data_IF_265190615574
#
_entry.id   IF_265190615574
#
_cell.length_a   1.000
_cell.length_b   1.000
_cell.length_c   1.000
_cell.angle_alpha   90.00
_cell.angle_beta   90.00
_cell.angle_gamma   90.00
#
_symmetry.space_group_name_H-M   'P 1'
#
loop_
_entity.id
_entity.type
_entity.pdbx_description
1 polymer ?
#
# COMPACT_ATOMS: atom_id res chain seq x y z
N UNK A 1 -32.69 -12.19 26.80
CA UNK A 1 -32.77 -10.51 26.43
C UNK A 1 -32.75 -10.64 25.18
N UNK A 2 -33.49 -10.12 23.58
CA UNK A 2 -33.65 -10.39 22.42
C UNK A 2 -32.14 -9.19 22.21
N UNK A 3 -31.61 -9.93 21.00
CA UNK A 3 -31.04 -9.40 20.10
C UNK A 3 -31.41 -8.75 19.05
N UNK A 4 -31.31 -7.43 18.68
CA UNK A 4 -32.01 -6.42 18.02
C UNK A 4 -31.73 -7.33 16.49
N UNK A 5 -32.96 -7.73 15.81
CA UNK A 5 -32.71 -7.88 14.61
C UNK A 5 -31.96 -6.64 13.94
N UNK A 6 -30.99 -6.97 13.44
CA UNK A 6 -30.72 -6.35 12.24
C UNK A 6 -31.43 -6.63 11.06
N UNK A 7 -32.27 -5.48 10.68
CA UNK A 7 -32.77 -5.08 9.48
C UNK A 7 -32.05 -5.33 8.38
N UNK A 8 -32.24 -6.02 7.23
CA UNK A 8 -31.50 -5.73 6.20
C UNK A 8 -31.43 -5.36 5.18
N UNK A 9 -29.91 -5.11 5.51
CA UNK A 9 -29.21 -3.59 5.05
C UNK A 9 -28.98 -4.21 3.97
N UNK A 10 -28.68 -3.21 3.01
CA UNK A 10 -28.10 -3.03 1.45
C UNK A 10 -26.56 -4.12 1.76
N UNK A 11 -26.77 -5.57 0.93
CA UNK A 11 -25.05 -5.73 0.59
C UNK A 11 -24.07 -4.74 0.64
N UNK A 12 -23.37 -5.06 1.24
CA UNK A 12 -21.94 -3.60 0.96
C UNK A 12 -21.10 -4.29 0.05
N UNK A 13 -21.13 -3.12 -0.86
CA UNK A 13 -20.32 -3.22 -2.18
C UNK A 13 -18.61 -3.40 -1.48
N UNK A 14 -18.01 -3.87 -1.93
CA UNK A 14 -16.84 -4.29 -1.31
C UNK A 14 -15.80 -4.02 -2.61
N UNK A 15 -14.93 -2.90 -2.89
CA UNK A 15 -13.72 -3.29 -4.02
C UNK A 15 -11.99 -3.25 -3.12
N UNK A 16 -11.89 -4.21 -4.03
CA UNK A 16 -10.18 -5.06 -3.67
C UNK A 16 -9.29 -4.03 -4.75
N UNK A 17 -8.09 -3.60 -4.39
CA UNK A 17 -7.52 -2.93 -5.41
C UNK A 17 -6.28 -3.30 -4.93
N UNK A 18 -5.09 -4.48 -5.74
CA UNK A 18 -4.05 -5.25 -5.34
C UNK A 18 -3.29 -4.87 -7.12
N UNK A 19 -2.27 -4.32 -6.50
CA UNK A 19 -1.17 -4.32 -7.41
C UNK A 19 -0.78 -5.76 -8.35
N UNK A 20 -0.82 -5.80 -9.42
CA UNK A 20 -0.56 -7.23 -9.76
C UNK A 20 0.88 -7.31 -10.01
N UNK A 21 1.66 -6.59 -10.24
CA UNK A 21 3.50 -6.97 -10.47
C UNK A 21 4.62 -6.36 -9.46
N UNK A 22 5.04 -5.83 -9.43
CA UNK A 22 6.34 -5.70 -8.62
C UNK A 22 5.55 -4.13 -7.84
N UNK A 23 4.74 -3.20 -7.73
CA UNK A 23 4.13 -2.08 -7.56
C UNK A 23 4.25 -0.90 -8.25
N UNK A 24 3.87 0.11 -7.75
CA UNK A 24 3.80 1.07 -8.81
C UNK A 24 2.73 1.63 -9.92
N UNK A 25 1.92 0.76 -9.82
CA UNK A 25 0.80 0.20 -10.73
C UNK A 25 -0.36 1.32 -11.21
N UNK A 26 -0.14 2.26 -9.94
CA UNK A 26 -1.35 2.97 -10.00
C UNK A 26 -2.79 2.65 -8.87
N UNK A 27 -2.92 1.88 -8.26
CA UNK A 27 -3.31 1.88 -7.04
C UNK A 27 -4.02 2.85 -6.65
N UNK A 28 -3.41 3.74 -6.24
CA UNK A 28 -4.05 5.48 -5.61
C UNK A 28 -5.05 5.85 -6.70
N UNK A 29 -5.03 5.61 -8.04
CA UNK A 29 -5.67 6.23 -8.73
C UNK A 29 -7.23 5.36 -8.85
N UNK A 30 -6.82 4.17 -9.04
CA UNK A 30 -7.99 3.37 -8.90
C UNK A 30 -8.33 2.73 -7.60
N UNK A 31 -7.95 3.38 -6.20
CA UNK A 31 -8.39 3.43 -5.32
C UNK A 31 -9.66 4.60 -4.95
N UNK A 32 -8.58 5.90 -5.20
CA UNK A 32 -9.46 7.14 -5.79
C UNK A 32 -10.82 7.37 -6.57
N UNK A 33 -10.99 6.09 -7.62
CA UNK A 33 -12.14 6.22 -8.68
C UNK A 33 -12.95 5.18 -8.32
N UNK A 34 -12.52 4.14 -6.99
CA UNK A 34 -13.62 3.39 -6.41
C UNK A 34 -14.22 4.01 -5.29
N UNK A 35 -13.18 4.49 -4.65
CA UNK A 35 -13.90 5.65 -3.32
C UNK A 35 -15.37 6.69 -4.25
N UNK A 36 -14.91 7.47 -5.14
CA UNK A 36 -15.80 8.14 -5.38
C UNK A 36 -17.14 7.43 -6.22
N UNK A 37 -16.51 6.60 -6.87
CA UNK A 37 -17.98 5.81 -7.41
C UNK A 37 -18.37 5.07 -5.85
N UNK A 38 -18.31 4.76 -5.55
CA UNK A 38 -18.97 4.09 -4.10
C UNK A 38 -19.57 5.32 -3.40
N UNK A 39 -19.45 6.55 -3.53
CA UNK A 39 -19.24 7.51 -2.47
C UNK A 39 -20.97 8.21 -3.15
N UNK A 40 -20.69 8.29 -3.90
CA UNK A 40 -22.19 8.45 -4.70
C UNK A 40 -23.92 7.59 -4.51
N UNK A 41 -23.23 6.46 -3.88
CA UNK A 41 -24.28 5.44 -3.14
C UNK A 41 -24.46 5.50 -1.20
N UNK A 42 -23.71 6.27 -1.03
CA UNK A 42 -23.32 6.27 0.67
C UNK A 42 -21.84 6.62 1.22
N UNK A 43 -22.04 6.26 2.42
CA UNK A 43 -20.52 6.43 3.11
C UNK A 43 -19.35 5.73 2.84
N UNK A 44 -18.33 5.85 2.63
CA UNK A 44 -17.22 5.18 2.01
C UNK A 44 -15.95 5.02 3.31
N UNK A 45 -15.56 3.64 3.30
CA UNK A 45 -14.22 3.36 4.26
C UNK A 45 -13.00 3.06 3.41
N UNK A 46 -12.23 4.06 3.40
CA UNK A 46 -10.89 3.06 2.65
C UNK A 46 -9.85 2.61 3.36
N UNK A 47 -9.93 1.43 3.17
CA UNK A 47 -8.60 0.27 4.62
C UNK A 47 -7.59 0.33 4.07
N UNK A 48 -6.55 0.47 4.10
CA UNK A 48 -5.37 0.68 3.92
C UNK A 48 -5.18 -0.93 4.70
N UNK A 49 -4.80 -2.21 4.22
CA UNK A 49 -5.02 -3.31 4.64
C UNK A 49 -3.42 -4.15 4.24
N UNK A 50 -2.15 -3.26 4.43
CA UNK A 50 -1.07 -3.79 4.56
C UNK A 50 -0.41 -3.00 4.30
N UNK A 51 1.49 -3.57 4.68
CA UNK A 51 2.14 -2.50 4.34
C UNK A 51 2.54 -1.26 5.09
N UNK A 52 2.85 0.30 4.64
CA UNK A 52 2.91 1.06 6.03
C UNK A 52 3.44 2.03 5.11
N UNK A 53 4.51 3.60 5.65
CA UNK A 53 4.45 4.50 5.41
C UNK A 53 5.65 4.51 3.95
N UNK A 54 6.21 3.17 3.45
CA UNK A 54 6.70 2.86 2.08
C UNK A 54 6.07 3.09 1.11
N UNK A 55 4.70 3.02 1.16
CA UNK A 55 3.91 2.91 0.09
C UNK A 55 3.44 4.46 -0.38
N UNK A 56 4.11 5.06 -1.71
CA UNK A 56 3.55 6.25 -1.91
C UNK A 56 2.45 6.08 -3.21
N UNK A 57 0.76 6.32 -2.77
CA UNK A 57 0.11 6.69 -3.85
C UNK A 57 -0.28 7.89 -3.91
N UNK A 58 0.01 8.12 -5.64
CA UNK A 58 -0.40 9.52 -6.14
C UNK A 58 -1.76 9.35 -6.25
N UNK A 59 -2.29 10.88 -5.97
CA UNK A 59 -3.67 11.25 -6.82
C UNK A 59 -3.22 12.39 -6.80
N UNK A 60 -3.85 12.78 -8.50
CA UNK A 60 -4.11 14.42 -8.84
C UNK A 60 -5.73 14.70 -9.09
N UNK A 61 -5.50 15.85 -8.15
CA UNK A 61 -6.93 16.38 -8.12
C UNK A 61 -7.08 17.79 -9.34
N UNK A 62 -8.29 17.34 -10.26
CA UNK A 62 -8.42 18.15 -11.23
C UNK A 62 -8.75 19.46 -10.71
N UNK A 63 -8.11 20.49 -10.84
CA UNK A 63 -8.96 22.14 -10.34
C UNK A 63 -8.82 23.20 -11.17
N UNK A 64 -9.62 23.95 -11.17
CA UNK A 64 -9.40 25.31 -12.36
C UNK A 64 -8.19 26.07 -11.58
N UNK A 65 -7.37 25.87 -13.26
CA UNK A 65 -6.49 26.79 -13.48
C UNK A 65 -5.08 25.49 -13.15
N UNK A 66 -5.10 24.84 -11.84
CA UNK A 66 -3.63 23.90 -11.96
C UNK A 66 -4.12 22.68 -11.38
N UNK A 67 -3.71 21.49 -11.67
CA UNK A 67 -3.76 20.24 -11.12
C UNK A 67 -2.80 20.17 -9.87
N UNK A 68 -3.54 19.68 -8.34
CA UNK A 68 -3.09 19.70 -7.52
C UNK A 68 -2.93 18.06 -7.04
N UNK A 69 -1.50 18.12 -6.45
CA UNK A 69 -0.81 16.44 -6.31
C UNK A 69 -0.65 16.53 -4.81
N UNK A 70 -0.79 14.84 -4.18
CA UNK A 70 -0.76 14.28 -3.10
C UNK A 70 -0.15 12.78 -3.63
N UNK A 71 0.97 12.41 -2.51
CA UNK A 71 1.16 10.96 -3.01
C UNK A 71 0.93 10.83 -1.07
N UNK A 72 -0.32 10.06 -1.09
CA UNK A 72 -0.08 9.34 0.43
C UNK A 72 0.21 8.13 1.02
N UNK A 73 0.92 8.56 1.93
CA UNK A 73 1.70 7.26 2.89
C UNK A 73 1.05 6.49 3.66
N UNK A 74 0.19 7.28 4.57
CA UNK A 74 -0.70 7.05 5.56
C UNK A 74 -2.06 6.86 5.27
N UNK A 75 -2.21 7.87 4.77
CA UNK A 75 -3.83 8.40 4.52
C UNK A 75 -4.41 7.56 3.23
N UNK A 76 -5.31 7.11 3.16
CA UNK A 76 -6.28 6.73 1.91
C UNK A 76 -6.02 7.35 0.63
N UNK A 77 -6.05 6.92 -0.27
CA UNK A 77 -5.77 7.93 -1.43
C UNK A 77 -7.52 8.00 -1.71
N UNK A 78 -8.57 7.43 -1.15
CA UNK A 78 -9.83 8.24 -1.51
C UNK A 78 -10.14 8.96 -0.42
N UNK A 79 -9.20 9.88 0.14
CA UNK A 79 -9.31 10.98 1.03
C UNK A 79 -9.69 12.08 0.73
N UNK A 80 -9.13 12.57 -0.58
CA UNK A 80 -10.21 13.04 -1.28
C UNK A 80 -11.57 13.28 -1.68
N UNK A 81 -11.88 12.31 -1.71
CA UNK A 81 -13.29 11.72 -1.96
C UNK A 81 -14.43 12.65 -0.65
N UNK A 82 -15.52 13.41 -1.04
CA UNK A 82 -16.53 13.72 0.31
C UNK A 82 -16.41 12.29 0.42
N UNK A 83 -17.07 11.91 1.90
CA UNK A 83 -17.61 11.14 2.51
C UNK A 83 -16.94 9.67 3.04
N UNK A 84 -15.76 9.88 2.10
CA UNK A 84 -14.67 8.73 2.52
C UNK A 84 -13.95 9.28 3.68
N UNK A 85 -13.77 8.04 4.50
CA UNK A 85 -12.62 8.22 5.77
C UNK A 85 -11.57 7.16 5.73
N UNK A 86 -10.25 7.37 5.78
CA UNK A 86 -9.63 6.07 6.09
C UNK A 86 -9.34 5.48 7.10
N UNK A 87 -8.79 4.05 7.12
CA UNK A 87 -8.78 3.14 8.06
C UNK A 87 -7.71 2.38 8.13
N UNK A 88 -6.51 2.28 9.19
CA UNK A 88 -5.22 1.72 8.84
C UNK A 88 -5.45 0.55 9.52
N UNK A 89 -5.60 -1.07 9.15
CA UNK A 89 -5.91 -2.32 9.65
C UNK A 89 -4.95 -2.41 10.35
N UNK A 90 -5.27 -3.34 11.28
CA UNK A 90 -4.23 -4.18 12.50
C UNK A 90 -2.68 -4.58 11.65
N UNK A 91 -2.60 -4.89 9.85
CA UNK A 91 -1.39 -5.16 9.23
C UNK A 91 -0.94 -4.01 8.96
N UNK A 92 -1.36 -2.78 9.22
CA UNK A 92 -0.41 -1.56 8.62
C UNK A 92 0.50 -1.16 9.52
N UNK A 93 1.46 -0.84 9.15
CA UNK A 93 2.83 -0.45 9.85
C UNK A 93 2.97 1.24 9.96
N UNK A 94 1.94 1.81 10.95
CA UNK A 94 2.68 3.19 11.34
C UNK A 94 3.40 3.49 12.00
N UNK A 95 3.82 4.98 11.06
CA UNK A 95 5.19 5.81 11.56
C UNK A 95 4.98 7.40 12.06
N UNK A 96 4.58 7.57 13.04
CA UNK A 96 4.42 8.98 13.63
C UNK A 96 4.93 10.05 12.95
N UNK A 97 6.75 10.05 12.53
CA UNK A 97 6.87 11.09 12.23
C UNK A 97 6.49 10.91 10.70
N UNK A 98 6.19 9.85 9.71
CA UNK A 98 5.85 10.69 8.73
C UNK A 98 4.62 10.58 8.43
N UNK A 99 3.20 10.52 9.26
CA UNK A 99 1.97 10.69 9.64
C UNK A 99 1.98 12.07 9.93
N UNK A 100 2.71 13.16 11.24
CA UNK A 100 2.54 13.80 11.23
C UNK A 100 2.74 14.91 10.22
N UNK A 101 3.90 14.38 9.44
CA UNK A 101 4.47 14.99 8.56
C UNK A 101 3.37 15.11 7.01
N UNK A 102 2.83 13.80 6.79
CA UNK A 102 1.67 13.87 5.45
C UNK A 102 0.67 14.88 6.19
N UNK A 103 -0.12 14.90 7.01
CA UNK A 103 -1.35 15.28 7.67
C UNK A 103 -0.99 17.04 7.64
N UNK A 104 0.55 17.41 8.46
CA UNK A 104 0.64 18.97 7.72
C UNK A 104 1.03 19.35 6.25
N UNK A 105 1.18 18.12 5.46
CA UNK A 105 1.32 18.70 4.20
C UNK A 105 -0.45 18.55 3.39
N UNK A 106 -0.73 17.73 4.02
CA UNK A 106 -2.10 17.68 3.26
C UNK A 106 -3.12 19.18 3.93
N UNK A 107 -2.80 19.65 4.81
CA UNK A 107 -3.46 20.74 5.50
C UNK A 107 -2.86 22.13 4.88
N UNK A 108 -1.64 21.97 4.72
CA UNK A 108 -0.98 23.48 3.91
C UNK A 108 -1.21 23.51 2.36
N UNK A 109 -1.49 22.19 1.68
CA UNK A 109 -1.56 22.12 0.63
C UNK A 109 -3.29 22.40 -0.25
N UNK A 110 -3.92 21.77 0.94
CA UNK A 110 -5.55 21.54 0.50
C UNK A 110 -6.48 21.97 1.70
N UNK A 111 -5.89 22.66 2.71
CA UNK A 111 -6.75 23.39 3.71
C UNK A 111 -7.60 21.73 4.59
N UNK A 112 -7.38 21.05 4.44
CA UNK A 112 -8.09 19.58 4.63
C UNK A 112 -7.95 18.92 5.89
N UNK A 113 -8.07 18.39 6.75
CA UNK A 113 -7.99 17.45 7.77
C UNK A 113 -8.73 16.01 7.28
N UNK A 114 -8.59 15.03 6.52
CA UNK A 114 -8.67 13.62 6.24
C UNK A 114 -9.26 12.97 7.94
N UNK A 115 -10.39 12.55 7.84
CA UNK A 115 -10.72 11.22 9.30
C UNK A 115 -9.53 10.27 9.37
N UNK A 116 -9.77 9.69 10.20
CA UNK A 116 -8.61 8.70 10.44
C UNK A 116 -8.77 7.61 11.41
N UNK A 117 -8.74 6.67 11.34
CA UNK A 117 -8.97 5.49 12.06
C UNK A 117 -8.08 4.11 12.19
N UNK A 118 -7.34 3.94 13.16
CA UNK A 118 -6.38 3.55 13.03
C UNK A 118 -6.84 1.91 14.76
N UNK A 119 -6.35 0.50 13.80
CA UNK A 119 -6.57 -0.45 14.36
C UNK A 119 -5.87 -0.55 15.69
N UNK A 120 -6.37 -0.71 16.55
CA UNK A 120 -5.51 -0.85 18.00
C UNK A 120 -4.62 -1.41 18.08
N UNK A 121 -4.37 -2.91 17.11
CA UNK A 121 -3.00 -3.75 17.17
C UNK A 121 -1.86 -3.43 15.83
N UNK A 122 -1.96 -2.31 15.30
CA UNK A 122 -1.01 -1.63 14.17
C UNK A 122 0.28 -1.66 15.03
N UNK A 123 1.06 -2.13 14.24
CA UNK A 123 2.18 -1.80 14.62
C UNK A 123 2.72 -0.46 14.86
N UNK A 124 3.57 -0.25 15.60
CA UNK A 124 4.47 1.36 15.41
C UNK A 124 5.68 1.53 15.30
N UNK A 125 6.54 2.00 13.84
CA UNK A 125 7.87 2.42 14.08
C UNK A 125 8.35 3.24 14.64
N UNK A 126 9.81 2.62 15.29
CA UNK A 126 9.95 3.54 16.11
C UNK A 126 11.80 4.27 15.40
N UNK A 127 11.91 5.52 16.02
CA UNK A 127 13.34 6.01 15.16
C UNK A 127 14.64 4.97 14.87
N UNK A 128 14.64 4.14 16.05
CA UNK A 128 15.64 3.34 15.67
C UNK A 128 15.29 1.83 14.98
N UNK A 129 14.25 1.52 14.77
CA UNK A 129 13.68 1.01 13.18
C UNK A 129 14.31 1.56 11.76
N UNK A 130 14.20 2.80 12.00
CA UNK A 130 14.47 3.87 11.00
C UNK A 130 15.99 3.60 10.57
N UNK A 131 16.90 4.04 11.93
CA UNK A 131 18.44 4.14 11.87
C UNK A 131 19.06 2.62 11.77
N UNK A 132 18.32 1.61 11.87
CA UNK A 132 18.56 0.00 12.14
C UNK A 132 18.71 -0.10 10.44
N UNK A 133 17.58 0.10 10.00
CA UNK A 133 17.44 -0.04 8.33
C UNK A 133 18.27 0.85 7.27
N UNK A 134 18.24 2.49 7.74
CA UNK A 134 19.06 3.06 7.00
C UNK A 134 20.75 2.71 7.19
N UNK A 135 21.21 2.58 8.13
CA UNK A 135 22.80 1.97 8.57
C UNK A 135 23.07 0.84 7.92
N UNK A 136 22.20 -0.29 7.75
CA UNK A 136 22.60 -1.06 6.96
C UNK A 136 22.52 -0.98 5.88
N UNK A 137 21.53 -0.32 5.15
CA UNK A 137 21.53 0.03 3.28
C UNK A 137 22.73 0.18 3.25
N UNK A 138 23.44 1.54 3.94
CA UNK A 138 24.32 2.46 3.70
C UNK A 138 25.36 1.54 3.64
N UNK A 139 25.41 0.14 4.73
CA UNK A 139 26.72 -0.33 4.85
C UNK A 139 26.73 -1.59 4.39
N UNK A 140 25.86 -1.85 3.34
CA UNK A 140 25.79 -2.93 1.87
C UNK A 140 26.42 -2.01 0.87
N UNK A 141 26.56 -0.62 0.73
CA UNK A 141 27.35 -0.29 -0.70
C UNK A 141 25.52 -0.44 -1.55
N UNK A 142 26.92 -1.52 -2.57
CA UNK A 142 26.20 -1.54 -4.21
C UNK A 142 25.47 -2.88 -4.33
N UNK A 143 25.40 -3.55 -2.95
CA UNK A 143 24.74 -4.75 -2.35
C UNK A 143 23.47 -4.42 -1.47
N UNK A 144 23.10 -3.15 -1.33
CA UNK A 144 22.02 -2.62 -1.19
C UNK A 144 20.47 -3.15 -1.80
N UNK A 145 19.63 -3.50 -0.61
CA UNK A 145 18.43 -4.05 -0.62
C UNK A 145 17.34 -3.30 -2.11
N UNK A 146 17.92 -1.65 -1.46
CA UNK A 146 16.94 -1.22 -1.72
C UNK A 146 15.25 -0.80 -1.16
N UNK A 147 15.43 -0.72 0.38
CA UNK A 147 14.22 -0.32 0.61
C UNK A 147 14.65 1.13 1.08
N UNK A 148 13.20 1.48 1.51
CA UNK A 148 12.68 2.97 1.13
C UNK A 148 13.38 3.85 2.73
N UNK A 149 13.97 2.96 3.33
CA UNK A 149 14.61 3.75 4.70
C UNK A 149 14.19 4.05 5.92
N UNK A 150 12.57 3.63 5.79
CA UNK A 150 11.73 4.12 6.59
C UNK A 150 11.26 2.89 7.82
N UNK A 151 12.07 1.72 7.93
CA UNK A 151 12.07 1.26 8.86
C UNK A 151 11.08 0.00 8.91
N UNK A 152 10.58 -0.32 8.14
CA UNK A 152 9.27 -1.35 7.74
C UNK A 152 9.64 -3.15 8.11
N UNK A 153 10.32 -3.44 7.63
CA UNK A 153 10.90 -4.64 7.81
C UNK A 153 11.55 -4.37 9.19
N UNK A 154 12.44 -3.78 9.87
CA UNK A 154 12.92 -3.84 10.80
C UNK A 154 11.58 -3.49 12.15
N UNK A 155 10.65 -2.90 12.06
CA UNK A 155 9.59 -3.05 12.89
C UNK A 155 9.32 -4.43 12.97
N UNK A 156 8.58 -5.13 11.84
CA UNK A 156 8.47 -6.55 11.72
C UNK A 156 9.19 -7.19 12.42
N UNK A 157 10.32 -7.40 12.44
CA UNK A 157 11.35 -8.16 12.89
C UNK A 157 11.27 -7.70 14.76
N UNK A 158 11.09 -6.58 14.97
CA UNK A 158 11.43 -6.34 16.36
C UNK A 158 10.36 -6.78 17.04
N UNK A 159 8.86 -6.71 16.35
CA UNK A 159 7.81 -7.39 16.72
C UNK A 159 7.27 -9.04 16.95
N UNK A 160 8.52 -9.40 16.63
CA UNK A 160 8.51 -11.08 16.01
C UNK A 160 9.18 -11.24 16.72
N UNK A 161 10.85 -11.06 17.02
CA UNK A 161 11.84 -11.48 17.84
C UNK A 161 11.96 -11.41 19.01
N UNK A 162 11.12 -9.63 19.82
CA UNK A 162 11.77 -9.44 20.71
C UNK A 162 10.73 -9.03 21.59
N UNK A 163 9.79 -9.87 21.62
CA UNK A 163 8.35 -10.39 22.45
C UNK A 163 7.68 -8.73 22.86
N UNK A 164 6.77 -9.61 24.15
CA UNK A 164 5.67 -8.33 24.11
C UNK A 164 6.09 -6.49 25.11
N UNK A 165 7.29 -6.91 25.50
CA UNK A 165 7.91 -5.78 26.18
C UNK A 165 8.33 -4.65 25.08
N UNK A 166 8.28 -5.24 23.18
CA UNK A 166 9.34 -4.29 23.13
C UNK A 166 8.07 -3.39 21.98
N UNK A 167 6.89 -4.01 22.07
CA UNK A 167 5.76 -4.05 21.18
C UNK A 167 5.20 -2.73 21.66
N UNK A 168 4.96 -1.21 20.38
CA UNK A 168 4.21 -0.06 20.87
C UNK A 168 2.73 -0.49 19.95
N UNK A 169 1.87 -0.44 20.26
CA UNK A 169 0.45 -0.40 19.70
C UNK A 169 -0.37 0.68 20.17
N UNK A 170 -1.18 1.37 18.97
CA UNK A 170 -1.78 2.05 19.37
C UNK A 170 -3.16 1.58 20.83
N UNK A 171 -3.27 0.89 20.68
CA UNK A 171 -3.72 -0.13 22.92
C UNK A 171 -3.02 0.34 23.48
N UNK A 172 -1.43 0.03 23.54
CA UNK A 172 -0.82 0.20 24.35
C UNK A 172 0.63 1.75 24.60
N UNK A 173 0.34 2.16 23.76
CA UNK A 173 1.50 3.32 23.67
C UNK A 173 1.21 4.47 24.89
N UNK A 174 0.18 5.05 25.48
CA UNK A 174 -0.49 5.93 26.36
C UNK A 174 -0.02 4.80 27.57
N UNK A 175 0.06 3.40 28.05
CA UNK A 175 0.65 3.08 28.68
C UNK A 175 1.47 2.54 29.28
N UNK A 176 2.58 3.00 28.23
CA UNK A 176 3.98 2.67 28.39
C UNK A 176 4.94 3.67 28.65
N UNK A 177 6.04 3.75 29.88
CA UNK A 177 7.28 4.09 29.32
C UNK A 177 7.64 4.62 28.11
N UNK A 178 7.44 5.39 27.51
CA UNK A 178 7.93 5.69 26.12
C UNK A 178 9.50 5.92 26.26
N UNK A 179 9.90 7.09 27.30
CA UNK A 179 11.09 7.18 27.32
C UNK A 179 12.10 6.19 27.70
N UNK A 180 12.05 5.35 28.58
CA UNK A 180 12.75 3.66 29.15
C UNK A 180 12.48 3.01 28.02
N UNK A 181 11.62 2.82 27.42
CA UNK A 181 11.52 1.82 25.74
C UNK A 181 12.20 2.51 24.84
N UNK A 182 12.45 3.62 24.81
CA UNK A 182 13.37 3.83 23.67
C UNK A 182 14.40 4.06 24.14
N UNK A 183 15.24 4.90 24.73
CA UNK A 183 16.47 4.66 25.47
C UNK A 183 17.04 2.93 25.69
N UNK A 184 16.35 1.96 26.19
CA UNK A 184 16.22 0.71 25.63
C UNK A 184 16.52 0.11 24.70
N UNK A 185 16.09 0.88 23.69
CA UNK A 185 15.94 0.82 22.03
C UNK A 185 17.05 0.72 21.80
N UNK A 186 17.12 1.66 21.86
CA UNK A 186 18.92 2.78 21.27
C UNK A 186 20.22 2.09 22.16
N UNK A 187 20.36 1.55 23.46
CA UNK A 187 21.05 1.63 24.20
C UNK A 187 21.84 0.03 23.79
N UNK A 188 20.62 -1.11 24.09
CA UNK A 188 20.40 -2.61 23.76
C UNK A 188 20.07 -3.39 22.73
N UNK A 189 18.97 -2.59 21.84
CA UNK A 189 18.44 -3.55 21.05
C UNK A 189 19.31 -2.86 19.78
N UNK A 190 19.41 -1.86 19.43
CA UNK A 190 19.95 -0.97 18.05
C UNK A 190 21.29 -2.12 17.84
N UNK A 191 22.29 -1.73 18.65
CA UNK A 191 23.68 -2.52 18.93
C UNK A 191 23.70 -3.50 18.56
N UNK A 192 22.66 -4.55 18.89
CA UNK A 192 22.30 -6.30 18.83
C UNK A 192 21.79 -6.32 17.56
N UNK A 193 21.19 -5.26 17.13
CA UNK A 193 20.54 -5.67 15.93
C UNK A 193 21.18 -5.80 14.87
N UNK A 194 22.42 -4.70 14.88
CA UNK A 194 23.03 -3.94 13.99
C UNK A 194 24.12 -5.19 13.81
N UNK A 195 24.63 -5.61 14.73
CA UNK A 195 25.85 -6.81 15.26
C UNK A 195 25.19 -8.10 14.22
N UNK A 196 23.63 -8.20 14.34
CA UNK A 196 23.54 -9.68 14.05
C UNK A 196 23.35 -9.77 12.28
N UNK A 197 23.13 -8.21 11.86
CA UNK A 197 23.19 -7.66 10.73
C UNK A 197 24.23 -7.42 9.93
N UNK A 198 25.60 -7.27 10.51
CA UNK A 198 26.92 -7.59 9.95
C UNK A 198 27.69 -6.23 10.03
N UNK A 199 26.68 -5.42 10.83
CA UNK A 199 27.35 -4.06 10.45
C UNK A 199 28.40 -4.16 11.54
N UNK A 200 30.13 -3.65 11.85
CA UNK A 200 30.78 -3.24 12.27
C UNK A 200 31.20 -1.74 12.54
N UNK A 201 30.97 -1.09 11.47
CA UNK A 201 31.42 0.24 11.93
C UNK A 201 30.04 1.11 11.77
N UNK A 202 30.41 2.10 12.27
CA UNK A 202 28.60 3.25 12.47
C UNK A 202 29.41 4.59 11.99
N UNK A 203 29.07 5.15 11.26
CA UNK A 203 29.60 6.47 11.00
C UNK A 203 29.64 7.67 12.22
N UNK A 204 30.43 8.87 12.42
CA UNK A 204 29.94 9.76 13.32
C UNK A 204 28.94 10.25 13.43
N UNK A 205 28.26 10.33 11.70
CA UNK A 205 27.25 11.39 11.92
C UNK A 205 25.73 10.16 12.16
N UNK A 206 26.02 8.87 12.01
CA UNK A 206 24.75 8.14 12.45
C UNK A 206 25.04 7.73 13.93
N UNK A 207 26.18 8.23 14.95
CA UNK A 207 26.13 8.26 16.07
C UNK A 207 25.71 9.27 16.46
N UNK A 208 26.06 10.29 16.13
CA UNK A 208 25.62 11.49 16.37
C UNK A 208 24.32 11.53 16.56
N UNK A 209 23.15 11.04 15.65
CA UNK A 209 21.68 10.66 15.78
C UNK A 209 21.29 10.01 16.62
N UNK A 210 21.76 9.16 17.23
CA UNK A 210 21.65 7.91 17.68
C UNK A 210 21.57 8.15 19.11
N UNK A 211 22.70 9.22 19.21
CA UNK A 211 23.03 9.66 20.87
C UNK A 211 21.86 10.17 21.41
N UNK A 212 21.26 11.13 20.51
CA UNK A 212 20.34 12.33 20.47
C UNK A 212 19.44 11.77 21.07
N UNK A 213 19.31 12.81 22.53
CA UNK A 213 18.21 12.65 23.44
C UNK A 213 16.99 13.36 22.63
N UNK A 214 17.14 14.21 21.29
CA UNK A 214 15.80 14.84 20.81
C UNK A 214 15.29 14.15 20.01
N UNK A 215 16.11 12.92 19.65
CA UNK A 215 15.64 11.95 18.84
C UNK A 215 14.29 11.29 19.24
N UNK A 216 14.45 11.35 20.63
CA UNK A 216 13.60 10.32 21.14
C UNK A 216 12.20 11.31 22.13
N UNK A 217 12.42 12.33 22.57
CA UNK A 217 11.69 13.09 22.76
C UNK A 217 10.77 13.96 21.86
N UNK A 218 11.53 13.90 20.29
CA UNK A 218 10.69 14.32 19.40
C UNK A 218 9.69 13.32 18.56
N UNK A 219 10.21 11.91 18.81
CA UNK A 219 9.30 11.30 18.06
C UNK A 219 8.20 10.95 19.53
N UNK A 220 8.31 11.09 20.72
CA UNK A 220 7.20 11.20 21.48
C UNK A 220 6.14 12.16 21.55
N UNK A 221 6.68 13.29 20.97
CA UNK A 221 6.12 14.10 20.38
C UNK A 221 4.87 13.84 19.59
N UNK A 222 5.46 13.17 18.62
CA UNK A 222 4.87 12.95 16.89
C UNK A 222 3.87 11.90 17.20
N UNK A 223 4.54 10.82 18.45
CA UNK A 223 3.80 9.75 18.17
C UNK A 223 2.13 10.22 19.22
N UNK A 224 2.54 11.15 20.23
CA UNK A 224 1.21 11.42 20.84
C UNK A 224 0.32 12.54 20.04
N UNK A 225 0.72 13.67 18.97
CA UNK A 225 0.05 13.89 18.33
C UNK A 225 -0.62 12.93 17.13
N UNK A 226 0.06 11.85 16.52
CA UNK A 226 -0.72 10.85 15.48
C UNK A 226 -2.07 10.51 16.67
N UNK A 227 -1.70 10.50 18.33
CA UNK A 227 -2.75 9.88 18.93
C UNK A 227 -4.02 10.34 19.43
N UNK A 228 -3.37 11.59 18.99
CA UNK A 228 -4.46 12.46 19.45
C UNK A 228 -5.48 12.71 18.33
N UNK A 229 -4.63 12.83 17.36
CA UNK A 229 -5.93 12.82 15.70
C UNK A 229 -6.72 11.69 15.10
N UNK A 230 -5.88 10.75 15.65
CA UNK A 230 -6.59 9.09 15.14
C UNK A 230 -7.76 9.07 16.43
N UNK A 231 -8.70 8.64 15.83
CA UNK A 231 -9.64 7.56 16.48
C UNK A 231 -9.31 5.58 16.63
N UNK A 232 -8.93 5.33 17.80
CA UNK A 232 -8.33 3.99 17.98
C UNK A 232 -9.46 3.10 17.79
N UNK A 233 -9.93 1.96 17.08
CA UNK A 233 -11.04 1.38 16.67
C UNK A 233 -10.14 -0.19 16.59
N UNK A 234 -11.29 -1.25 16.56
CA UNK A 234 -10.94 -2.45 15.88
C UNK A 234 -12.37 -2.51 14.62
N UNK A 235 -11.95 -4.07 13.78
CA UNK A 235 -12.10 -3.81 12.67
C UNK A 235 -14.02 -3.83 12.28
N UNK A 236 -14.62 -3.61 14.01
CA UNK A 236 -16.06 -3.88 13.65
C UNK A 236 -16.49 -2.00 12.93
N UNK A 237 -15.22 -0.95 12.78
CA UNK A 237 -15.43 0.33 12.22
C UNK A 237 -15.91 -0.38 10.77
N UNK A 238 -16.04 -1.01 10.08
CA UNK A 238 -15.90 -1.95 8.64
C UNK A 238 -17.62 -2.26 8.67
N UNK A 239 -18.15 -2.58 9.78
CA UNK A 239 -20.21 -1.75 9.57
C UNK A 239 -20.61 -0.27 9.61
N UNK A 240 -19.97 0.33 10.04
CA UNK A 240 -20.71 1.83 9.86
C UNK A 240 -20.52 2.36 8.30
N UNK A 241 -19.81 1.74 7.59
CA UNK A 241 -19.87 2.18 6.33
C UNK A 241 -20.37 1.49 5.26
N UNK A 242 -21.54 2.20 3.94
CA UNK A 242 -22.25 1.52 3.09
C UNK A 242 -20.86 0.87 2.13
N UNK A 243 -20.21 1.69 1.81
CA UNK A 243 -18.88 0.73 0.72
C UNK A 243 -17.89 0.63 1.36
N UNK A 244 -16.86 -0.10 0.53
CA UNK A 244 -15.61 -0.64 1.38
C UNK A 244 -14.90 -0.64 0.01
N UNK A 245 -13.40 0.21 0.15
CA UNK A 245 -12.25 -0.33 -0.67
C UNK A 245 -11.22 -0.40 0.49
N UNK A 246 -10.57 -1.40 -0.21
CA UNK A 246 -9.34 -1.84 0.57
C UNK A 246 -8.35 -1.81 -0.99
N UNK A 247 -7.33 -0.75 -0.15
CA UNK A 247 -5.95 -0.37 -1.08
C UNK A 247 -5.02 -0.74 -0.36
N UNK A 248 -4.49 -1.85 -1.60
CA UNK A 248 -3.36 -2.48 -1.32
C UNK A 248 -1.92 -1.64 -1.55
N UNK A 249 -1.07 -1.96 -0.65
CA UNK A 249 0.30 -1.71 -1.02
C UNK A 249 1.46 -2.63 -1.45
N UNK A 250 2.54 -2.19 -2.54
CA UNK A 250 3.43 -3.27 -2.84
C UNK A 250 2.46 -3.71 -4.35
N UNK A 251 2.98 -4.89 -4.76
CA UNK A 251 2.37 -5.67 -6.09
C UNK A 251 2.60 -7.22 -5.64
N UNK A 252 1.98 -8.08 -6.15
CA UNK A 252 1.98 -9.38 -5.88
C UNK A 252 3.10 -10.17 -5.87
N UNK A 253 4.05 -9.55 -7.08
CA UNK A 253 5.41 -10.15 -7.31
C UNK A 253 6.58 -9.92 -6.10
N UNK A 254 5.82 -8.99 -5.04
CA UNK A 254 6.62 -8.75 -3.88
C UNK A 254 6.57 -9.13 -2.54
N UNK A 255 5.43 -10.20 -2.81
CA UNK A 255 4.76 -10.65 -1.61
C UNK A 255 5.60 -11.37 -1.24
N UNK A 256 5.50 -11.35 0.93
CA UNK A 256 7.07 -12.20 1.47
C UNK A 256 6.47 -13.35 1.23
N UNK A 257 5.82 -14.41 0.41
CA UNK A 257 5.42 -15.58 0.04
C UNK A 257 6.21 -15.86 -1.42
N UNK A 258 6.06 -15.46 -2.36
CA UNK A 258 7.10 -15.11 -3.78
C UNK A 258 8.65 -14.86 -3.49
N UNK A 259 8.54 -16.54 -2.98
CA UNK A 259 10.52 -16.74 -2.90
C UNK A 259 11.24 -16.47 -3.84
N UNK A 260 10.83 -16.49 -5.32
CA UNK A 260 11.83 -15.97 -6.25
C UNK A 260 11.76 -14.77 -6.12
N UNK A 261 12.20 -13.96 -5.74
CA UNK A 261 12.38 -12.64 -5.59
C UNK A 261 13.17 -12.47 -4.22
N UNK A 262 13.68 -13.05 -3.51
CA UNK A 262 13.77 -12.81 -1.96
C UNK A 262 15.63 -12.88 -2.75
N UNK A 263 16.23 -12.21 -1.91
CA UNK A 263 15.61 -11.24 -0.47
C UNK A 263 14.98 -9.89 -0.28
N UNK A 264 14.85 -9.43 -1.89
CA UNK A 264 14.01 -8.54 -2.66
C UNK A 264 12.54 -8.02 -2.21
N UNK A 265 11.96 -8.57 -1.06
CA UNK A 265 10.66 -8.88 -0.64
C UNK A 265 9.91 -7.87 0.07
N UNK A 266 8.45 -7.10 0.24
CA UNK A 266 8.23 -6.91 1.19
C UNK A 266 7.82 -7.67 2.65
N UNK A 267 7.85 -7.84 3.71
CA UNK A 267 7.49 -8.68 4.97
C UNK A 267 5.85 -8.01 5.03
N UNK A 268 5.60 -7.91 4.28
CA UNK A 268 3.81 -8.12 4.31
C UNK A 268 2.90 -8.56 3.06
N UNK A 269 1.58 -9.47 3.53
CA UNK A 269 0.84 -10.03 2.24
C UNK A 269 0.32 -9.15 1.79
N UNK A 270 0.67 -8.84 0.52
CA UNK A 270 -0.36 -8.15 -1.07
C UNK A 270 -1.19 -8.24 -1.34
N UNK A 271 -1.76 -9.58 -1.15
CA UNK A 271 -2.84 -10.08 -1.79
C UNK A 271 -3.99 -9.84 -0.71
N UNK A 272 -5.00 -10.92 -0.96
CA UNK A 272 -6.09 -11.29 -0.27
C UNK A 272 -6.36 -11.83 1.11
N UNK A 273 -5.34 -12.44 1.63
CA UNK A 273 -5.00 -13.07 3.07
C UNK A 273 -5.09 -11.74 3.87
N UNK A 274 -4.75 -10.40 3.08
CA UNK A 274 -5.10 -9.36 4.20
C UNK A 274 -6.31 -8.27 4.10
N UNK A 275 -6.98 -8.68 3.29
CA UNK A 275 -8.81 -8.76 3.12
C UNK A 275 -9.48 -9.51 4.12
N UNK A 276 -9.28 -10.53 3.60
CA UNK A 276 -9.60 -11.79 4.52
C UNK A 276 -9.71 -11.47 5.89
N UNK A 277 -8.41 -10.74 6.15
CA UNK A 277 -8.47 -10.90 8.05
C UNK A 277 -9.12 -9.71 8.58
N UNK A 278 -9.83 -8.55 7.78
CA UNK A 278 -10.16 -7.49 8.57
C UNK A 278 -11.82 -7.57 8.18
N UNK A 279 -12.21 -8.57 7.07
CA UNK A 279 -13.70 -9.58 6.78
C UNK A 279 -13.72 -9.98 7.73
N UNK A 280 -12.98 -10.84 7.91
CA UNK A 280 -13.22 -12.34 9.23
C UNK A 280 -13.24 -11.52 10.42
N UNK A 281 -12.12 -10.65 11.10
CA UNK A 281 -12.32 -10.26 12.40
C UNK A 281 -13.20 -9.44 12.65
N UNK A 282 -14.26 -9.08 11.61
CA UNK A 282 -15.27 -8.31 11.52
C UNK A 282 -16.65 -8.92 11.41
N UNK A 283 -16.41 -10.22 11.17
CA UNK A 283 -17.61 -11.10 10.83
C UNK A 283 -18.24 -10.97 10.10
N UNK A 284 -17.76 -10.74 8.87
CA UNK A 284 -18.19 -10.44 7.31
C UNK A 284 -17.85 -11.76 6.70
N UNK A 285 -18.36 -13.19 7.02
CA UNK A 285 -17.96 -14.07 6.19
C UNK A 285 -18.27 -14.39 5.00
N UNK A 286 -19.51 -14.06 4.92
CA UNK A 286 -20.56 -14.13 3.39
C UNK A 286 -20.55 -12.99 2.72
N UNK A 287 -19.87 -12.50 2.58
CA UNK A 287 -19.65 -11.32 1.48
C UNK A 287 -20.24 -11.40 -0.12
N UNK A 288 -20.95 -11.21 -0.68
CA UNK A 288 -21.55 -11.32 -1.93
C UNK A 288 -21.44 -10.43 -3.38
N UNK A 289 -20.69 -9.23 -2.71
CA UNK A 289 -20.55 -8.20 -4.17
C UNK A 289 -19.20 -7.79 -3.37
N UNK A 290 -17.93 -8.35 -3.61
CA UNK A 290 -16.84 -8.29 -3.79
C UNK A 290 -16.12 -8.14 -5.51
N UNK A 291 -15.77 -7.43 -5.55
CA UNK A 291 -14.94 -7.20 -6.83
C UNK A 291 -13.25 -7.05 -6.64
N UNK A 292 -12.48 -7.64 -6.97
CA UNK A 292 -11.07 -7.79 -7.02
C UNK A 292 -10.68 -7.22 -7.82
N UNK A 293 -10.52 -6.13 -8.10
CA UNK A 293 -9.80 -5.37 -9.28
C UNK A 293 -7.93 -5.96 -9.17
N UNK A 294 -6.89 -6.41 -10.02
CA UNK A 294 -6.02 -6.13 -10.92
C UNK A 294 -5.18 -5.21 -11.02
N UNK A 295 -4.26 -4.31 -10.54
CA UNK A 295 -4.03 -3.31 -11.42
C UNK A 295 -2.86 -3.48 -11.50
N UNK A 296 -2.42 -2.96 -13.33
CA UNK A 296 -1.19 -3.41 -13.58
C UNK A 296 -0.80 -2.12 -14.87
N UNK A 297 0.40 -1.38 -14.95
CA UNK A 297 0.67 -0.50 -16.21
C UNK A 297 0.41 -1.59 -17.70
N UNK A 298 0.44 -0.96 -18.54
CA UNK A 298 0.66 -1.71 -19.83
C UNK A 298 2.14 -1.87 -20.11
N UNK A 299 3.26 -1.89 -19.06
CA UNK A 299 4.07 -2.41 -19.09
C UNK A 299 4.42 -2.19 -17.91
N UNK A 300 5.93 -3.19 -17.34
CA UNK A 300 6.55 -3.64 -15.86
C UNK A 300 7.30 -2.53 -15.40
N UNK A 301 7.09 -2.41 -14.15
CA UNK A 301 7.94 -1.48 -13.46
C UNK A 301 8.66 -1.86 -12.29
N UNK A 302 9.25 -1.29 -11.77
CA UNK A 302 10.53 -1.94 -10.52
C UNK A 302 11.40 -1.21 -9.76
N UNK A 303 10.74 -0.84 -8.82
CA UNK A 303 11.34 0.46 -8.03
C UNK A 303 12.65 -0.58 -7.11
N UNK A 304 14.01 -0.05 -6.64
CA UNK A 304 14.43 -0.53 -5.79
C UNK A 304 15.58 -1.70 -6.43
N UNK A 305 16.15 -2.53 -5.75
CA UNK A 305 17.54 -3.57 -6.17
C UNK A 305 16.16 -4.68 -6.46
N UNK A 306 17.06 -5.55 -7.24
CA UNK A 306 16.73 -7.36 -6.89
C UNK A 306 16.28 -7.61 -8.56
N UNK A 307 16.47 -8.86 -8.86
CA UNK A 307 15.88 -9.42 -10.37
C UNK A 307 14.89 -8.99 -10.72
N UNK A 308 14.68 -8.53 -12.11
CA UNK A 308 13.88 -7.72 -13.08
C UNK A 308 13.61 -8.57 -14.29
N UNK A 309 12.98 -9.71 -14.41
CA UNK A 309 13.24 -10.64 -15.75
C UNK A 309 13.16 -10.15 -17.27
N UNK A 310 12.27 -9.01 -17.41
CA UNK A 310 11.87 -8.36 -18.56
C UNK A 310 12.83 -6.82 -18.80
N UNK A 311 13.55 -6.34 -17.79
CA UNK A 311 13.84 -5.03 -17.53
C UNK A 311 14.43 -4.51 -18.61
N UNK A 312 14.67 -3.55 -19.54
CA UNK A 312 14.83 -2.78 -20.34
C UNK A 312 14.71 -1.31 -20.39
N UNK A 313 15.55 -0.61 -21.17
CA UNK A 313 15.47 0.89 -21.54
C UNK A 313 13.78 1.43 -21.69
N UNK A 314 14.20 2.69 -21.18
CA UNK A 314 13.19 3.46 -21.83
C UNK A 314 12.96 3.58 -23.02
N UNK A 315 13.68 3.79 -23.37
CA UNK A 315 13.79 3.94 -24.99
C UNK A 315 13.65 2.91 -25.62
N UNK A 316 13.92 1.28 -25.06
CA UNK A 316 13.36 0.43 -25.79
C UNK A 316 11.89 0.16 -25.79
N UNK A 317 11.19 0.34 -24.74
CA UNK A 317 9.63 0.69 -24.82
C UNK A 317 9.13 2.15 -25.31
N UNK A 318 8.90 3.10 -25.07
CA UNK A 318 8.51 4.49 -25.73
C UNK A 318 9.47 4.86 -26.70
N UNK A 319 10.39 4.50 -27.51
CA UNK A 319 11.53 5.10 -28.31
C UNK A 319 12.14 6.70 -28.00
N UNK A 320 11.87 6.89 -27.10
CA UNK A 320 12.56 8.12 -25.90
C UNK A 320 13.01 7.59 -24.62
N UNK A 321 13.74 8.25 -24.05
CA UNK A 321 14.37 8.31 -22.34
C UNK A 321 13.14 9.09 -21.97
N UNK A 322 12.64 8.19 -20.72
CA UNK A 322 11.36 8.71 -20.13
C UNK A 322 11.94 8.47 -18.45
N UNK A 323 11.53 9.43 -17.98
CA UNK A 323 11.42 9.42 -16.62
C UNK A 323 9.85 9.32 -15.93
N UNK A 324 9.77 8.75 -14.83
CA UNK A 324 8.83 8.93 -13.78
C UNK A 324 8.65 10.24 -13.33
N UNK A 325 7.50 10.79 -13.06
CA UNK A 325 7.66 12.51 -12.21
C UNK A 325 7.56 12.18 -10.83
N UNK A 326 6.90 10.48 -10.72
CA UNK A 326 6.65 10.01 -9.15
C UNK A 326 7.82 9.48 -8.69
N UNK A 327 8.65 8.94 -9.36
CA UNK A 327 9.56 7.29 -8.93
C UNK A 327 11.05 8.11 -9.27
N UNK A 328 11.25 9.28 -8.42
CA UNK A 328 12.96 9.98 -8.67
C UNK A 328 13.52 9.23 -8.02
N UNK A 329 14.99 9.28 -8.74
CA UNK A 329 16.15 9.11 -8.29
C UNK A 329 16.30 8.76 -6.25
N UNK A 330 16.24 8.22 -5.58
CA UNK A 330 16.61 8.34 -4.48
C UNK A 330 18.11 7.50 -3.52
N UNK A 331 18.70 7.54 -2.66
CA UNK A 331 19.72 7.05 -1.81
C UNK A 331 19.56 5.47 -1.53
N UNK A 332 18.31 5.03 -1.17
CA UNK A 332 18.11 3.94 -0.68
C UNK A 332 17.40 2.97 -2.03
N UNK A 333 16.72 3.64 -2.76
CA UNK A 333 15.92 2.92 -3.74
C UNK A 333 16.39 2.73 -5.32
N UNK A 334 17.81 3.66 -5.15
CA UNK A 334 17.89 3.79 -6.58
C UNK A 334 17.19 4.33 -7.58
N UNK A 335 17.02 4.25 -8.84
CA UNK A 335 16.58 4.64 -9.54
C UNK A 335 15.25 3.81 -10.36
N UNK A 336 13.93 4.17 -11.19
CA UNK A 336 12.99 3.90 -11.46
C UNK A 336 13.54 2.64 -12.48
N UNK A 337 12.99 1.73 -12.40
CA UNK A 337 13.21 0.66 -13.86
C UNK A 337 11.35 0.14 -14.39
N UNK A 338 12.17 -0.11 -16.09
CA UNK A 338 11.03 -0.63 -16.40
C UNK A 338 11.31 -1.89 -17.61
N UNK A 339 10.26 -2.72 -17.72
CA UNK A 339 10.16 -4.19 -18.54
C UNK A 339 9.00 -3.95 -19.16
N UNK A 340 9.53 -4.84 -20.28
CA UNK A 340 8.46 -5.42 -21.11
C UNK A 340 7.16 -6.47 -19.82
N UNK A 341 5.99 -5.91 -20.56
CA UNK A 341 5.16 -6.66 -20.08
C UNK A 341 5.39 -8.49 -19.94
N UNK A 342 5.12 -9.10 -19.13
CA UNK A 342 5.40 -10.76 -19.05
C UNK A 342 3.91 -11.29 -19.07
N UNK A 343 2.77 -11.86 -20.00
CA UNK A 343 1.86 -11.76 -19.85
C UNK A 343 1.67 -13.33 -18.89
N UNK A 344 2.52 -14.30 -19.40
CA UNK A 344 2.99 -15.55 -18.21
C UNK A 344 2.42 -15.88 -17.03
N UNK A 345 3.62 -14.50 -16.60
CA UNK A 345 3.78 -14.26 -14.93
C UNK A 345 2.86 -13.16 -14.59
N UNK A 346 1.65 -12.63 -15.39
CA UNK A 346 1.01 -11.82 -14.82
C UNK A 346 -0.69 -12.61 -14.91
N UNK A 347 -0.89 -13.47 -15.76
CA UNK A 347 -1.47 -14.50 -15.67
C UNK A 347 -1.60 -15.49 -14.23
N UNK A 348 -0.36 -15.71 -14.57
CA UNK A 348 -0.38 -17.27 -13.33
C UNK A 348 -0.72 -16.37 -11.96
N UNK A 349 -0.24 -15.40 -11.38
CA UNK A 349 0.02 -14.82 -10.29
C UNK A 349 -1.64 -14.02 -9.97
N UNK A 350 -1.93 -13.53 -11.28
CA UNK A 350 -3.67 -12.85 -10.91
C UNK A 350 -4.77 -14.22 -10.62
N UNK A 351 -4.32 -15.42 -11.56
CA UNK A 351 -5.47 -16.19 -11.71
C UNK A 351 -4.89 -17.03 -10.50
N UNK A 352 -4.11 -17.27 -9.46
CA UNK A 352 -3.36 -17.55 -7.89
C UNK A 352 -4.23 -17.16 -6.96
N UNK A 353 -3.53 -15.60 -7.55
CA UNK A 353 -4.37 -15.07 -6.07
C UNK A 353 -6.07 -14.62 -6.32
N UNK A 354 -6.89 -15.21 -7.44
CA UNK A 354 -8.28 -14.92 -7.57
C UNK A 354 -8.94 -16.15 -7.45
N UNK A 355 -8.31 -17.43 -7.32
CA UNK A 355 -8.69 -18.59 -7.16
C UNK A 355 -8.61 -18.56 -5.52
N UNK A 356 -7.67 -18.09 -4.77
CA UNK A 356 -7.29 -18.13 -3.47
C UNK A 356 -8.92 -16.94 -3.00
N UNK A 357 -9.21 -16.23 -3.32
CA UNK A 357 -10.28 -15.26 -3.63
C UNK A 357 -11.99 -15.95 -3.37
N UNK A 358 -12.12 -16.49 -4.22
CA UNK A 358 -13.10 -17.83 -4.79
C UNK A 358 -13.20 -18.98 -3.63
N UNK A 359 -12.24 -19.34 -2.80
CA UNK A 359 -12.55 -20.52 -1.65
C UNK A 359 -12.83 -19.39 -0.77
N UNK A 360 -12.30 -18.28 -0.54
CA UNK A 360 -12.96 -17.85 0.67
C UNK A 360 -14.38 -16.78 0.10
N UNK A 361 -14.52 -16.28 -0.74
CA UNK A 361 -15.60 -15.55 -1.36
C UNK A 361 -15.88 -16.10 -2.60
N UNK A 362 -17.20 -17.25 -2.88
CA UNK A 362 -17.47 -17.62 -4.17
C UNK A 362 -17.86 -16.63 -4.84
N UNK A 363 -18.68 -15.59 -4.63
CA UNK A 363 -19.52 -14.94 -5.26
C UNK A 363 -18.15 -13.75 -5.91
N UNK A 364 -17.05 -13.41 -5.70
CA UNK A 364 -16.23 -12.16 -6.13
C UNK A 364 -15.88 -12.39 -7.61
N UNK A 365 -16.26 -11.08 -7.81
CA UNK A 365 -16.11 -10.61 -9.49
C UNK A 365 -14.63 -9.85 -9.48
N UNK A 366 -14.41 -10.46 -10.50
CA UNK A 366 -12.69 -10.03 -11.17
C UNK A 366 -12.76 -9.27 -12.03
N UNK A 367 -11.58 -8.41 -12.10
CA UNK A 367 -11.33 -7.16 -12.52
C UNK A 367 -10.42 -6.41 -13.30
N UNK A 368 -9.86 -6.30 -14.14
CA UNK A 368 -8.34 -5.45 -14.28
C UNK A 368 -8.55 -3.52 -14.32
N UNK A 369 -7.19 -2.99 -13.72
CA UNK A 369 -7.28 -2.05 -14.28
C UNK A 369 -6.23 -1.78 -15.02
N UNK A 370 -5.84 -0.89 -16.68
CA UNK A 370 -4.66 -1.17 -16.99
C UNK A 370 -4.21 0.33 -16.70
N UNK A 371 -2.85 0.97 -15.96
CA UNK A 371 -3.04 2.33 -16.29
C UNK A 371 -1.42 2.65 -16.66
N UNK A 372 -1.68 4.20 -17.29
CA UNK A 372 -0.59 4.04 -18.27
C UNK A 372 -0.82 3.88 -19.53
N UNK A 373 -2.32 3.90 -19.61
CA UNK A 373 -2.75 3.79 -21.50
C UNK A 373 -1.98 4.35 -22.26
N UNK A 374 -2.49 5.70 -22.15
CA UNK A 374 -2.19 7.34 -22.73
C UNK A 374 -0.44 7.04 -23.27
N UNK A 375 0.39 6.86 -22.60
CA UNK A 375 1.88 6.11 -23.20
C UNK A 375 1.91 5.20 -24.01
N UNK A 376 1.25 4.17 -24.03
CA UNK A 376 1.10 3.14 -25.15
C UNK A 376 0.42 3.26 -26.30
N UNK A 377 -0.42 4.28 -26.22
CA UNK A 377 -2.20 3.90 -27.55
C UNK A 377 -2.37 2.57 -27.10
N UNK A 378 -2.54 2.95 -25.67
CA UNK A 378 -3.98 1.50 -25.05
C UNK A 378 -3.49 -0.11 -25.24
N UNK A 379 -2.43 0.02 -25.72
CA UNK A 379 -1.25 -1.27 -26.06
C UNK A 379 -0.53 -1.68 -24.79
N UNK A 380 -0.91 -3.06 -24.41
CA UNK A 380 0.34 -3.91 -23.87
C UNK A 380 1.51 -3.97 -24.77
N UNK A 381 3.06 -4.07 -24.09
CA UNK A 381 4.49 -3.77 -24.39
C UNK A 381 5.40 -4.74 -23.89
N UNK A 382 4.91 -5.73 -25.04
CA UNK A 382 6.10 -7.41 -24.54
C UNK A 382 6.84 -7.75 -25.80
N UNK A 383 8.01 -8.31 -25.15
CA UNK A 383 8.71 -8.24 -25.65
C UNK A 383 8.99 -8.38 -27.25
N UNK A 384 7.87 -9.73 -27.68
CA UNK A 384 7.71 -10.29 -28.97
C UNK A 384 6.79 -8.69 -30.26
N UNK A 385 6.07 -7.65 -29.17
CA UNK A 385 5.57 -7.11 -29.96
C UNK A 385 4.36 -6.27 -28.72
N UNK A 386 3.46 -5.92 -29.47
CA UNK A 386 2.06 -4.81 -29.25
C UNK A 386 0.90 -5.90 -28.87
N UNK A 387 -0.02 -5.90 -27.98
CA UNK A 387 -1.34 -6.53 -27.81
C UNK A 387 -2.16 -5.72 -27.16
N UNK A 388 -3.42 -5.67 -27.73
CA UNK A 388 -4.39 -5.14 -27.38
C UNK A 388 -5.11 -5.96 -25.93
N UNK A 389 -5.12 -4.53 -24.67
CA UNK A 389 -5.55 -5.02 -23.25
C UNK A 389 -5.97 -6.24 -23.32
N UNK A 390 -7.36 -6.21 -24.05
CA UNK A 390 -8.58 -7.10 -24.42
C UNK A 390 -8.08 -8.51 -24.83
N UNK A 391 -6.76 -8.72 -25.12
CA UNK A 391 -5.86 -10.16 -25.80
C UNK A 391 -5.79 -10.73 -24.42
N UNK A 392 -5.23 -9.75 -23.45
CA UNK A 392 -4.31 -9.40 -22.41
C UNK A 392 -5.27 -10.97 -21.35
N UNK A 393 -5.87 -10.03 -21.17
CA UNK A 393 -6.65 -10.17 -20.15
C UNK A 393 -8.11 -11.74 -20.50
N UNK A 394 -8.67 -12.02 -21.55
CA UNK A 394 -9.30 -12.51 -22.06
C UNK A 394 -9.31 -14.65 -21.54
N UNK A 395 -7.74 -14.74 -21.72
CA UNK A 395 -7.60 -16.11 -21.15
C UNK A 395 -8.24 -16.37 -19.66
N UNK A 396 -8.48 -15.14 -18.62
CA UNK A 396 -8.70 -14.55 -17.31
C UNK A 396 -10.18 -14.73 -16.93
N UNK A 397 -11.32 -14.38 -18.39
CA UNK A 397 -12.52 -14.43 -17.75
C UNK A 397 -12.92 -13.44 -16.99
N UNK A 398 -12.42 -12.12 -17.44
CA UNK A 398 -12.83 -11.36 -16.24
C UNK A 398 -14.38 -10.60 -16.44
N UNK A 399 -15.09 -10.12 -15.33
CA UNK A 399 -16.05 -9.22 -15.79
C UNK A 399 -16.34 -8.45 -16.68
N UNK A 400 -15.18 -7.26 -15.88
CA UNK A 400 -15.03 -6.09 -16.95
C UNK A 400 -13.59 -5.76 -16.41
N UNK A 401 -12.91 -4.71 -17.46
CA UNK A 401 -11.82 -3.66 -17.05
C UNK A 401 -11.84 -2.71 -16.87
N UNK A 402 -10.99 -1.89 -16.48
CA UNK A 402 -10.67 -0.40 -16.66
C UNK A 402 -9.35 -0.15 -17.21
N UNK A 403 -9.25 1.15 -18.21
CA UNK A 403 -8.26 1.54 -18.69
C UNK A 403 -8.04 2.87 -18.35
N UNK A 404 -7.19 3.47 -17.70
CA UNK A 404 -6.80 5.03 -17.65
C UNK A 404 -5.77 5.63 -18.58
N UNK A 405 -6.14 6.69 -19.08
CA UNK A 405 -5.82 7.07 -20.70
C UNK A 405 -5.58 8.83 -19.60
N UNK A 406 -4.82 8.79 -18.20
CA UNK A 406 -4.35 9.89 -17.89
C UNK A 406 -4.36 9.36 -16.38
N UNK A 407 -4.37 11.02 -15.94
CA UNK A 407 -3.76 10.50 -14.38
C UNK A 407 -4.56 11.06 -12.91
N UNK A 408 -6.43 11.41 -13.78
CA UNK A 408 -6.91 11.87 -12.40
C UNK A 408 -8.23 10.17 -12.96
N UNK A 409 -8.92 10.31 -11.98
CA UNK A 409 -10.08 9.53 -11.71
C UNK A 409 -10.97 9.45 -12.94
N UNK A 410 -11.22 10.88 -13.70
CA UNK A 410 -12.40 11.49 -14.73
C UNK A 410 -11.78 10.80 -15.98
N UNK A 411 -10.17 10.33 -16.25
CA UNK A 411 -9.67 9.51 -16.99
C UNK A 411 -9.73 7.86 -16.96
N UNK A 412 -9.93 7.65 -15.80
CA UNK A 412 -10.70 6.09 -15.75
C UNK A 412 -12.00 5.44 -17.12
N UNK A 413 -12.03 4.69 -18.06
CA UNK A 413 -12.48 4.39 -18.68
C UNK A 413 -13.37 2.69 -18.23
N UNK A 414 -14.41 2.44 -17.53
CA UNK A 414 -14.70 1.00 -17.20
C UNK A 414 -15.28 0.36 -18.65
N UNK A 415 -15.10 -0.69 -19.23
CA UNK A 415 -15.60 -1.67 -20.16
C UNK A 415 -16.19 -2.96 -19.89
N UNK A 416 -17.38 -3.40 -19.43
CA UNK A 416 -17.97 -4.35 -19.17
C UNK A 416 -17.89 -5.46 -20.36
N UNK A 417 -17.56 -6.99 -19.85
CA UNK A 417 -16.81 -7.63 -21.29
C UNK A 417 -18.03 -8.92 -20.66
N UNK A 418 -18.77 -8.96 -19.72
CA UNK A 418 -20.12 -9.69 -19.56
C UNK A 418 -21.05 -9.10 -19.29
N UNK A 419 -22.03 -9.06 -20.34
CA UNK A 419 -23.23 -8.61 -20.23
C UNK A 419 -24.19 -9.30 -19.39
N UNK A 420 -24.63 -8.59 -18.60
CA UNK A 420 -25.66 -9.61 -17.43
C UNK A 420 -26.79 -9.50 -17.84
N UNK A 421 -27.26 -10.99 -18.52
CA UNK A 421 -28.35 -10.89 -18.80
C UNK A 421 -29.45 -10.52 -17.37
N UNK A 422 -30.53 -9.95 -17.80
CA UNK A 422 -31.45 -9.79 -16.74
C UNK A 422 -32.15 -10.72 -16.04
N UNK A 423 -32.02 -11.39 -15.83
CA UNK A 423 -32.60 -12.51 -15.68
C UNK A 423 -34.36 -12.06 -14.94
N UNK A 424 -35.25 -12.12 -16.83
CA UNK A 424 -36.54 -11.74 -16.31
C UNK A 424 -37.48 -13.08 -15.30
#
# INVERSE_FOLDING_TARGET
>A
KDKPERGIGMAKQIKVVIGANFGDEGKGLMTDYFCKRLSESGSVLNIRFNGGAQAGHTVVIPTLGQQKRHVFSHFGAGSFVNGTDTYLSGNFILNPILFCRERDEMYRNFWFYPKVYIHESCKITTPFDMLVNQIVERSRGDQRHGSCGVGINETVVRYRNYGIGHTITPKTIRSLDLKYLLTYQRDIYLPKRLKELGVSNISLDDLGVILSENIIDNWIAQANEMMDYCHVVNDDIVHVYDGLVFEGAQGLLLDEMYEEFAPYLTTSRTGIPGVNRVLYSAGLYDCRDIEMCFVSRTYFTRHGAGFFPTECGAKDLFGEDKQDATNVWNEFQGSFRYGYFEEDRFHNVCDQEFKRAKRMYPYTKLSFAFTHADETDGMVLESSGHKEIKDVISPLSPDCFYTSIGNTRQHVIETPLKTHRKSQ
#
